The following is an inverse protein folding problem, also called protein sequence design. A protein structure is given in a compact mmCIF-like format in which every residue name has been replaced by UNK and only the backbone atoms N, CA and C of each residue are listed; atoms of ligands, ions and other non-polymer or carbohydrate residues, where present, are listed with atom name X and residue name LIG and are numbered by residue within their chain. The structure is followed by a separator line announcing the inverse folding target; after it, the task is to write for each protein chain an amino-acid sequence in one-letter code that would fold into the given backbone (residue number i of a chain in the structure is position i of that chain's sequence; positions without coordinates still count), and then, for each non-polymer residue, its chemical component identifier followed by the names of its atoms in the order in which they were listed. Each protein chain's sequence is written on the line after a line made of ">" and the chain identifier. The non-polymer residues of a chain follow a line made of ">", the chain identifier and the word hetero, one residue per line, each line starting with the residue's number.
data_IF_197757195930
#
_entry.id   IF_197757195930
#
_cell.length_a   1.000
_cell.length_b   1.000
_cell.length_c   1.000
_cell.angle_alpha   90.00
_cell.angle_beta   90.00
_cell.angle_gamma   90.00
#
_symmetry.space_group_name_H-M   'P 1'
#
loop_
_entity.id
_entity.type
_entity.pdbx_description
1 polymer ?
#
# COMPACT_ATOMS: atom_id res chain seq x y z
N UNK A 1 -4.05 -13.14 18.54
CA UNK A 1 -5.54 -11.98 17.83
C UNK A 1 -4.63 -12.42 16.37
N UNK A 2 -6.28 -12.57 15.86
CA UNK A 2 -6.20 -11.93 14.24
C UNK A 2 -5.86 -11.53 13.75
N UNK A 3 -4.52 -11.03 12.99
CA UNK A 3 -3.88 -9.79 12.12
C UNK A 3 -5.24 -9.37 11.13
N UNK A 4 -5.23 -7.65 11.69
CA UNK A 4 -6.14 -6.86 10.85
C UNK A 4 -5.33 -6.75 9.82
N UNK A 5 -5.95 -6.38 8.74
CA UNK A 5 -5.89 -6.59 7.26
C UNK A 5 -6.87 -5.05 6.85
N UNK A 6 -6.71 -4.45 5.50
CA UNK A 6 -7.21 -3.43 5.06
C UNK A 6 -7.15 -4.21 3.66
N UNK A 7 -8.07 -4.51 2.98
CA UNK A 7 -8.61 -5.35 1.45
C UNK A 7 -8.73 -4.51 0.70
N UNK A 8 -8.27 -4.31 -0.56
CA UNK A 8 -8.96 -3.56 -1.74
C UNK A 8 -9.65 -4.62 -2.15
N UNK A 9 -10.82 -4.07 -3.01
CA UNK A 9 -11.61 -4.90 -3.89
C UNK A 9 -10.74 -5.88 -4.68
N UNK A 10 -11.80 -7.50 -4.59
CA UNK A 10 -11.42 -8.06 -5.52
C UNK A 10 -10.98 -7.31 -7.42
N UNK A 11 -9.87 -7.94 -7.87
CA UNK A 11 -10.28 -7.05 -9.87
C UNK A 11 -9.37 -8.41 -10.24
N UNK A 12 -9.80 -8.28 -11.42
CA UNK A 12 -8.73 -9.26 -12.61
C UNK A 12 -7.67 -8.47 -13.02
N UNK A 13 -6.93 -9.18 -13.08
CA UNK A 13 -5.43 -9.05 -14.46
C UNK A 13 -5.67 -8.56 -15.47
N UNK A 14 -5.28 -7.27 -15.94
CA UNK A 14 -5.51 -7.01 -17.22
C UNK A 14 -4.51 -7.47 -18.30
N UNK A 15 -5.06 -7.21 -19.37
CA UNK A 15 -3.70 -7.78 -20.32
C UNK A 15 -2.41 -6.68 -20.66
N UNK A 16 -2.65 -5.31 -20.28
CA UNK A 16 -2.08 -4.42 -20.44
C UNK A 16 -1.05 -4.40 -18.88
N UNK A 17 -1.20 -5.39 -18.15
CA UNK A 17 -0.37 -5.29 -17.16
C UNK A 17 0.57 -6.47 -16.67
N UNK A 18 0.31 -7.27 -18.13
CA UNK A 18 1.62 -8.58 -18.52
C UNK A 18 2.53 -7.78 -19.56
N UNK A 19 3.51 -8.98 -18.89
CA UNK A 19 4.95 -8.48 -19.97
C UNK A 19 5.04 -9.61 -21.28
N UNK A 20 6.02 -9.69 -21.99
CA UNK A 20 6.45 -10.44 -22.95
C UNK A 20 6.41 -12.04 -22.64
N UNK A 21 6.56 -11.84 -21.22
CA UNK A 21 6.62 -13.71 -20.71
C UNK A 21 5.09 -13.81 -20.58
N UNK A 22 3.73 -13.07 -20.55
CA UNK A 22 2.82 -13.50 -20.28
C UNK A 22 2.46 -13.86 -18.77
N UNK A 23 2.99 -12.43 -18.08
CA UNK A 23 2.78 -12.59 -16.33
C UNK A 23 2.77 -11.36 -16.01
N UNK A 24 2.04 -11.15 -14.93
CA UNK A 24 2.72 -9.49 -14.89
C UNK A 24 3.64 -9.01 -14.31
N UNK A 25 3.70 -8.06 -15.36
CA UNK A 25 5.25 -7.27 -14.59
C UNK A 25 5.22 -7.08 -13.29
N UNK A 26 6.44 -7.06 -12.56
CA UNK A 26 6.63 -6.42 -11.25
C UNK A 26 6.07 -5.17 -10.60
N UNK A 27 6.42 -4.21 -11.54
CA UNK A 27 6.23 -2.92 -11.13
C UNK A 27 4.38 -3.01 -10.93
N UNK A 28 3.70 -3.96 -11.48
CA UNK A 28 2.05 -3.52 -11.36
C UNK A 28 1.71 -3.79 -9.90
N UNK A 29 2.81 -4.84 -9.24
CA UNK A 29 2.39 -5.28 -8.19
C UNK A 29 2.63 -4.30 -6.89
N UNK A 30 4.02 -3.40 -7.44
CA UNK A 30 4.07 -2.74 -6.31
C UNK A 30 3.03 -1.39 -6.70
N UNK A 31 2.22 -0.75 -7.85
CA UNK A 31 0.99 0.07 -8.17
C UNK A 31 -0.16 -0.36 -7.09
N UNK A 32 -0.86 -2.00 -7.09
CA UNK A 32 -1.78 -2.60 -6.97
C UNK A 32 -1.82 -2.26 -4.90
N UNK A 33 -0.21 -2.46 -4.43
CA UNK A 33 -0.22 -1.77 -2.72
C UNK A 33 -0.48 -0.82 -2.92
N UNK A 34 0.20 0.34 -3.47
CA UNK A 34 -0.06 1.71 -3.37
C UNK A 34 -1.51 2.36 -3.85
N UNK A 35 -2.55 1.28 -5.15
CA UNK A 35 -3.86 1.68 -4.96
C UNK A 35 -4.54 1.08 -3.44
N UNK A 36 -4.16 -0.05 -2.57
CA UNK A 36 -4.55 -0.57 -1.54
C UNK A 36 -4.52 0.71 -0.71
N UNK A 37 -3.18 1.33 -0.27
CA UNK A 37 -2.97 2.15 0.70
C UNK A 37 -3.93 3.51 0.29
N UNK A 38 -3.69 3.91 -0.98
CA UNK A 38 -4.81 5.22 -1.11
C UNK A 38 -5.86 4.55 -0.71
N UNK A 39 -6.37 3.63 -1.02
CA UNK A 39 -7.86 2.89 -0.88
C UNK A 39 -8.24 3.03 1.12
N UNK A 40 -7.29 2.69 1.54
CA UNK A 40 -7.22 2.64 2.95
C UNK A 40 -7.69 3.96 3.83
N UNK A 41 -7.05 4.96 3.06
CA UNK A 41 -7.18 6.75 3.33
C UNK A 41 -8.64 6.83 3.19
N UNK A 42 -8.92 6.97 2.12
CA UNK A 42 -9.85 7.04 1.55
C UNK A 42 -11.09 6.45 2.06
N UNK A 43 -11.50 5.10 2.45
CA UNK A 43 -12.58 4.64 3.36
C UNK A 43 -12.52 5.23 4.37
N UNK A 44 -11.80 5.82 4.72
CA UNK A 44 -11.32 6.69 6.17
C UNK A 44 -12.00 8.29 6.07
N UNK A 45 -11.93 8.67 4.77
CA UNK A 45 -12.14 10.17 4.66
C UNK A 45 -11.34 10.89 4.65
N UNK A 46 -9.74 10.62 4.78
CA UNK A 46 -8.67 11.27 4.89
C UNK A 46 -8.09 11.51 3.53
N UNK A 47 -7.68 12.35 3.21
CA UNK A 47 -6.89 12.71 1.68
C UNK A 47 -5.37 12.35 2.63
N UNK A 48 -4.99 11.17 1.29
CA UNK A 48 -3.63 10.64 1.17
C UNK A 48 -2.50 11.57 0.80
N UNK A 49 -2.92 13.07 -0.04
CA UNK A 49 -1.55 13.64 -0.83
C UNK A 49 -2.83 15.44 -0.71
N UNK A 50 -2.42 16.28 0.19
CA UNK A 50 -3.01 17.61 0.08
C UNK A 50 -2.56 18.96 -0.92
N UNK A 51 -3.09 19.89 -1.01
CA UNK A 51 -2.81 20.74 -1.91
C UNK A 51 -3.28 22.08 -1.08
N UNK A 52 -1.80 22.76 -0.46
CA UNK A 52 -2.32 24.33 0.28
C UNK A 52 -1.57 25.08 0.38
N UNK A 53 -1.66 26.44 -0.05
CA UNK A 53 -0.83 27.79 -0.43
C UNK A 53 0.38 26.97 -0.95
N UNK A 54 -0.11 26.68 -2.19
CA UNK A 54 1.10 26.48 -3.18
C UNK A 54 2.21 25.17 -2.54
N UNK A 55 1.86 24.36 -0.96
CA UNK A 55 2.52 23.24 -0.93
C UNK A 55 1.61 21.64 -1.06
N UNK A 56 2.66 20.91 -1.73
CA UNK A 56 1.62 19.76 -1.80
C UNK A 56 2.26 18.60 -0.16
N UNK A 57 1.36 18.47 -0.08
CA UNK A 57 1.75 17.00 1.50
C UNK A 57 1.41 16.05 1.18
N UNK A 58 2.08 15.08 1.16
CA UNK A 58 1.51 13.54 1.05
C UNK A 58 3.16 12.11 1.60
N UNK A 59 2.89 11.32 1.11
CA UNK A 59 3.62 10.29 1.58
C UNK A 59 5.02 9.56 0.59
N UNK A 60 6.06 10.38 0.44
CA UNK A 60 6.99 9.78 -0.28
C UNK A 60 7.38 8.03 0.20
N UNK A 61 7.72 7.31 -0.67
CA UNK A 61 8.44 6.17 -0.31
C UNK A 61 10.26 6.70 0.07
N UNK A 62 10.62 5.95 1.21
CA UNK A 62 11.72 6.09 1.51
C UNK A 62 12.35 4.47 1.67
N UNK A 63 11.86 3.84 1.69
CA UNK A 63 12.15 2.50 1.65
C UNK A 63 10.94 1.27 1.38
N UNK A 64 11.25 0.18 0.12
CA UNK A 64 10.61 -0.76 -0.22
C UNK A 64 11.27 -2.16 -0.48
N UNK A 65 10.74 -2.98 0.17
CA UNK A 65 11.23 -5.03 -0.07
C UNK A 65 9.96 -5.54 -0.39
N UNK A 66 10.37 -5.96 -1.49
CA UNK A 66 9.30 -7.17 -1.82
C UNK A 66 9.76 -8.45 -2.26
N UNK A 67 9.29 -9.37 -1.93
CA UNK A 67 9.67 -10.73 -2.32
C UNK A 67 8.24 -11.27 -3.85
N UNK A 68 8.93 -11.45 -4.76
CA UNK A 68 7.78 -12.00 -5.71
C UNK A 68 7.71 -13.59 -5.67
N UNK A 69 6.72 -14.40 -5.26
CA UNK A 69 6.39 -15.88 -4.81
C UNK A 69 6.22 -16.46 -5.78
N UNK A 70 4.65 -15.85 -6.78
CA UNK A 70 4.64 -16.66 -7.70
C UNK A 70 3.95 -15.85 -8.87
N UNK A 71 3.98 -16.27 -10.16
CA UNK A 71 3.58 -15.54 -11.15
C UNK A 71 1.88 -15.49 -11.58
N UNK A 72 1.24 -14.18 -11.30
CA UNK A 72 0.32 -13.89 -11.33
C UNK A 72 0.27 -13.82 -13.24
N UNK A 73 -0.99 -13.89 -13.70
CA UNK A 73 -1.49 -14.33 -15.69
C UNK A 73 -2.49 -12.75 -15.95
N UNK A 74 -2.85 -12.95 -16.76
CA UNK A 74 -3.75 -12.50 -17.23
C UNK A 74 -5.22 -13.12 -17.29
N UNK A 75 -6.29 -12.49 -16.57
CA UNK A 75 -7.46 -12.81 -15.82
C UNK A 75 -7.53 -13.58 -14.42
N UNK A 76 -6.10 -13.80 -13.91
CA UNK A 76 -6.16 -13.84 -12.70
C UNK A 76 -6.76 -13.12 -11.19
N UNK A 77 -7.90 -13.74 -10.87
CA UNK A 77 -8.36 -13.05 -10.07
C UNK A 77 -7.86 -12.38 -8.30
N UNK A 78 -6.98 -10.86 -8.23
CA UNK A 78 -6.20 -10.81 -7.24
C UNK A 78 -7.10 -10.06 -6.25
N UNK A 79 -6.03 -10.20 -5.16
CA UNK A 79 -6.82 -10.01 -3.11
C UNK A 79 -5.40 -9.13 -3.24
N UNK A 80 -6.03 -7.82 -2.82
CA UNK A 80 -4.37 -6.82 -2.41
C UNK A 80 -5.14 -6.83 -0.80
N UNK A 81 -4.05 -7.16 0.72
CA UNK A 81 -4.54 -6.75 1.85
C UNK A 81 -3.06 -6.10 1.78
N UNK A 82 -3.46 -5.07 2.81
CA UNK A 82 -2.38 -4.06 3.69
C UNK A 82 -2.37 -4.41 4.90
N UNK A 83 -1.74 -4.00 5.86
CA UNK A 83 -1.90 -3.27 6.87
C UNK A 83 -0.78 -2.18 7.15
N UNK A 84 -1.06 -1.05 8.58
CA UNK A 84 -0.04 -0.46 9.08
C UNK A 84 0.96 -1.22 9.99
N UNK A 85 2.29 -1.37 10.38
CA UNK A 85 3.12 -1.71 10.87
C UNK A 85 3.08 -0.35 12.13
N UNK A 86 2.54 -0.24 13.56
CA UNK A 86 2.67 0.79 13.98
C UNK A 86 4.20 0.67 14.61
N UNK A 87 5.24 0.77 14.02
CA UNK A 87 6.72 0.49 14.93
C UNK A 87 6.77 2.20 15.70
N UNK A 88 7.32 1.38 17.23
CA UNK A 88 7.24 1.93 18.33
C UNK A 88 6.38 2.73 19.21
N UNK A 89 5.71 1.48 20.07
CA UNK A 89 5.14 2.84 21.11
C UNK A 89 6.52 2.34 22.41
N UNK A 90 8.02 2.34 21.46
CA UNK A 90 8.56 2.48 22.43
C UNK A 90 9.53 3.38 21.98
N UNK A 91 8.93 4.60 23.23
CA UNK A 91 9.50 5.79 23.76
C UNK A 91 9.79 7.03 23.21
N UNK A 92 8.20 7.91 22.94
CA UNK A 92 8.79 9.29 23.14
C UNK A 92 9.06 10.29 21.77
N UNK A 93 9.37 9.59 20.56
CA UNK A 93 8.99 10.24 19.33
C UNK A 93 8.10 10.32 18.60
N UNK A 94 8.00 11.55 18.49
CA UNK A 94 6.33 11.59 17.61
C UNK A 94 6.84 11.00 15.83
N UNK A 95 7.10 9.58 15.45
CA UNK A 95 7.54 9.28 14.46
C UNK A 95 6.25 9.94 13.02
N UNK A 96 7.05 10.94 11.92
CA UNK A 96 6.59 10.81 10.67
C UNK A 96 6.43 10.22 9.54
N UNK A 97 6.91 8.89 9.76
CA UNK A 97 7.02 7.71 9.03
C UNK A 97 6.03 6.38 9.64
N UNK A 98 5.39 5.70 8.15
CA UNK A 98 4.53 5.07 8.20
C UNK A 98 5.01 3.44 7.43
N UNK A 99 4.89 2.56 8.25
CA UNK A 99 5.57 1.61 7.69
C UNK A 99 4.31 0.50 7.54
N UNK A 100 4.10 -0.55 6.27
CA UNK A 100 3.34 -0.99 5.88
C UNK A 100 3.72 -2.36 5.59
N UNK A 101 2.98 -3.44 5.27
CA UNK A 101 3.38 -4.44 5.09
C UNK A 101 2.01 -5.00 4.46
N UNK A 102 2.23 -5.48 2.84
CA UNK A 102 1.36 -5.62 1.54
C UNK A 102 1.69 -7.88 1.56
N UNK A 103 0.34 -8.19 1.80
CA UNK A 103 0.67 -9.93 0.63
C UNK A 103 -0.84 -9.71 -0.16
N UNK A 104 -0.46 -10.05 -1.41
CA UNK A 104 -0.97 -9.99 -2.85
C UNK A 104 -1.17 -11.62 -3.14
N UNK A 105 -2.36 -11.88 -3.21
CA UNK A 105 -2.66 -13.30 -3.54
C UNK A 105 -3.48 -13.09 -4.80
N UNK A 106 -3.11 -14.22 -5.80
CA UNK A 106 -4.35 -14.83 -6.60
C UNK A 106 -5.61 -15.73 -6.21
N UNK A 107 -6.52 -15.66 -6.57
CA UNK A 107 -8.13 -16.80 -6.34
C UNK A 107 -7.98 -17.25 -7.39
N UNK A 108 -7.55 -18.44 -7.44
CA UNK A 108 -7.39 -19.10 -8.50
C UNK A 108 -8.47 -20.45 -8.52
N UNK A 109 -9.57 -20.93 -9.30
CA UNK A 109 -10.80 -21.49 -8.80
C UNK A 109 -10.30 -22.57 -9.76
N UNK A 110 -10.45 -23.94 -9.51
CA UNK A 110 -10.70 -25.33 -10.58
C UNK A 110 -12.00 -24.93 -11.02
N UNK A 111 -12.68 -25.37 -12.22
CA UNK A 111 -14.26 -24.98 -12.21
C UNK A 111 -14.78 -26.40 -11.57
N UNK A 112 -14.91 -26.48 -10.42
CA UNK A 112 -15.93 -27.21 -9.70
C UNK A 112 -15.49 -27.69 -8.31
N UNK A 113 -14.82 -26.55 -7.20
CA UNK A 113 -15.04 -26.74 -5.72
C UNK A 113 -14.18 -26.28 -5.01
N UNK A 114 -12.99 -25.09 -5.48
CA UNK A 114 -12.42 -24.74 -3.92
C UNK A 114 -11.58 -23.60 -4.72
N UNK A 115 -11.59 -22.32 -4.36
CA UNK A 115 -10.84 -21.22 -4.68
C UNK A 115 -9.25 -21.75 -4.04
N UNK A 116 -7.88 -21.91 -4.67
CA UNK A 116 -6.54 -21.94 -4.19
C UNK A 116 -6.12 -20.63 -4.18
N UNK A 117 -6.10 -20.17 -2.86
CA UNK A 117 -5.34 -18.74 -2.79
C UNK A 117 -3.81 -19.12 -2.68
N UNK A 118 -3.21 -18.73 -3.86
CA UNK A 118 -1.79 -18.36 -4.02
C UNK A 118 -1.33 -17.21 -4.21
N UNK A 119 -0.66 -16.96 -2.90
CA UNK A 119 0.66 -15.81 -2.93
C UNK A 119 1.44 -15.35 -4.40
N UNK A 120 1.30 -14.19 -4.30
CA UNK A 120 1.96 -13.80 -5.56
C UNK A 120 3.20 -13.02 -5.34
N UNK A 121 2.97 -11.75 -3.96
CA UNK A 121 3.94 -11.17 -3.11
C UNK A 121 3.73 -10.83 -2.12
N UNK A 122 4.83 -10.61 -1.10
CA UNK A 122 4.50 -9.95 0.04
C UNK A 122 5.66 -9.11 -0.23
N UNK A 123 5.20 -7.93 0.71
CA UNK A 123 6.58 -7.31 1.13
C UNK A 123 6.31 -6.20 2.09
N UNK A 124 7.31 -5.52 2.04
CA UNK A 124 6.93 -3.96 3.18
C UNK A 124 7.09 -2.60 2.66
N UNK A 125 6.85 -1.49 3.25
CA UNK A 125 7.34 -0.44 2.68
C UNK A 125 7.29 1.05 3.90
N UNK A 126 7.88 1.87 3.57
CA UNK A 126 8.48 2.67 4.46
C UNK A 126 7.83 4.40 3.95
N UNK A 127 7.04 5.03 4.39
CA UNK A 127 6.57 6.57 3.75
C UNK A 127 6.76 7.29 4.62
N UNK A 128 7.43 8.48 4.74
CA UNK A 128 7.52 9.57 5.43
C UNK A 128 6.53 10.94 4.98
N UNK A 129 5.95 11.37 6.21
CA UNK A 129 5.32 12.24 5.80
C UNK A 129 6.07 13.47 5.69
N UNK A 130 5.90 14.33 4.20
CA UNK A 130 6.62 15.34 3.85
C UNK A 130 6.07 16.14 2.97
N UNK A 131 5.96 17.54 3.00
CA UNK A 131 5.93 19.08 2.38
C UNK A 131 6.68 19.40 1.16
N UNK A 132 6.66 19.26 -0.06
CA UNK A 132 7.12 19.72 -0.68
C UNK A 132 6.64 21.59 -1.67
N UNK A 133 7.41 21.93 -1.42
CA UNK A 133 7.14 23.83 -2.18
C UNK A 133 7.59 23.62 -3.23
N UNK A 134 6.54 23.38 -4.31
CA UNK A 134 6.48 23.41 -5.77
C UNK A 134 7.49 24.58 -6.68
N UNK A 135 7.05 25.43 -6.16
CA UNK A 135 7.89 26.90 -7.00
C UNK A 135 9.42 26.70 -6.27
N UNK A 136 9.45 26.59 -4.83
CA UNK A 136 11.29 26.63 -4.53
C UNK A 136 12.12 25.32 -5.09
N UNK A 137 11.40 24.07 -5.44
CA UNK A 137 11.71 22.98 -5.54
C UNK A 137 12.29 22.37 -4.38
N UNK A 138 11.73 22.52 -3.03
CA UNK A 138 12.18 21.95 -1.60
C UNK A 138 10.96 20.93 -1.49
N UNK A 139 11.71 19.55 -0.82
CA UNK A 139 10.95 19.04 0.04
C UNK A 139 11.54 18.65 1.21
N UNK A 140 10.76 18.61 1.94
CA UNK A 140 11.19 18.53 3.99
C UNK A 140 10.14 17.43 4.30
N UNK A 141 10.70 16.54 5.19
CA UNK A 141 9.78 15.68 5.97
C UNK A 141 9.56 16.85 7.19
N UNK A 142 8.03 16.24 7.59
CA UNK A 142 7.28 16.95 8.63
C UNK A 142 7.16 15.72 9.77
N UNK A 143 7.97 16.64 10.81
CA UNK A 143 8.06 16.31 11.89
C UNK A 143 7.13 15.16 12.65
N UNK A 144 5.39 15.63 12.32
CA UNK A 144 4.53 14.88 12.86
C UNK A 144 3.46 14.35 12.16
N UNK A 145 2.78 13.47 11.85
CA UNK A 145 1.71 12.86 11.30
C UNK A 145 0.48 13.61 11.60
N UNK A 146 -0.44 14.23 11.26
CA UNK A 146 -1.62 14.93 11.17
C UNK A 146 -2.29 14.01 11.93
N UNK A 147 -3.69 14.62 12.73
CA UNK A 147 -3.81 13.71 14.18
C UNK A 147 -5.47 12.74 12.83
N UNK A 148 -5.85 13.22 11.98
CA UNK A 148 -6.57 12.36 11.02
C UNK A 148 -5.80 11.14 10.50
N UNK A 149 -4.68 11.19 10.31
CA UNK A 149 -4.13 10.18 9.95
C UNK A 149 -3.81 9.13 10.89
N UNK A 150 -3.22 10.07 12.10
CA UNK A 150 -2.75 8.90 13.48
C UNK A 150 -4.28 8.22 13.73
N UNK A 151 -5.68 8.35 13.50
CA UNK A 151 -7.14 8.30 13.64
C UNK A 151 -7.22 6.78 13.00
N UNK A 152 -6.52 7.50 12.17
CA UNK A 152 -7.22 6.23 10.84
C UNK A 152 -6.00 4.75 10.78
N UNK A 153 -4.96 5.32 11.70
CA UNK A 153 -3.86 4.25 11.91
C UNK A 153 -4.56 3.44 12.93
N UNK A 154 -5.17 4.14 13.84
CA UNK A 154 -5.26 3.40 15.60
C UNK A 154 -6.00 2.33 15.53
N UNK A 155 -7.18 1.96 14.50
CA UNK A 155 -7.75 0.85 14.07
C UNK A 155 -7.15 -0.33 14.16
N UNK A 156 -6.16 -0.37 13.78
CA UNK A 156 -4.50 -1.42 13.39
C UNK A 156 -3.92 -1.72 14.93
N UNK A 157 -4.02 -0.71 15.60
CA UNK A 157 -3.00 -0.44 16.87
C UNK A 157 -3.62 -1.71 18.22
#
# INVERSE_FOLDING_TARGET
>A
MKEKFHFLPEFRVRFAETDMAGVVHFSQILRWAENAESDFFRCRGVDFATVAGGKLRGFPRVKLQAEFVAPARYDDRIVVKIRPLLSGRDGGEKSSAISWEFVIVAARGDNGGGCDNVEIARGRWTSVYAEADVAAGTLRRVRELPAEIVRALSEFA
#
